data_IF_356027526229
#
_entry.id   IF_356027526229
#
_cell.length_a   1.000
_cell.length_b   1.000
_cell.length_c   1.000
_cell.angle_alpha   90.00
_cell.angle_beta   90.00
_cell.angle_gamma   90.00
#
_symmetry.space_group_name_H-M   'P 1'
#
loop_
_entity.id
_entity.type
_entity.pdbx_description
1 polymer ?
#
# COMPACT_ATOMS: atom_id res chain seq x y z
N UNK A 1 1.64 8.21 -9.51
CA UNK A 1 1.99 8.85 -10.27
C UNK A 1 3.77 8.68 -10.26
N UNK A 2 4.70 8.95 -11.07
CA UNK A 2 6.37 8.75 -11.07
C UNK A 2 6.73 10.17 -11.04
N UNK A 3 7.16 10.81 -9.64
CA UNK A 3 8.40 11.53 -10.13
C UNK A 3 9.92 11.96 -10.54
N UNK A 4 10.78 12.87 -11.22
CA UNK A 4 11.66 12.55 -11.48
C UNK A 4 12.81 12.04 -10.96
N UNK A 5 12.97 11.91 -9.53
CA UNK A 5 13.60 10.90 -8.33
C UNK A 5 13.18 9.61 -8.37
N UNK A 6 12.39 9.01 -8.98
CA UNK A 6 11.64 8.19 -9.09
C UNK A 6 10.42 7.28 -7.74
N UNK A 7 10.23 8.48 -7.05
CA UNK A 7 9.27 8.02 -6.22
C UNK A 7 7.76 8.00 -6.94
N UNK A 8 7.08 7.15 -6.47
CA UNK A 8 5.94 6.77 -6.34
C UNK A 8 4.46 7.05 -5.76
N UNK A 9 4.02 8.28 -6.02
CA UNK A 9 3.03 8.98 -5.43
C UNK A 9 1.37 8.60 -5.33
N UNK A 10 0.74 8.35 -4.11
CA UNK A 10 -0.55 8.11 -4.21
C UNK A 10 -1.54 8.96 -4.42
N UNK A 11 -2.37 9.29 -5.16
CA UNK A 11 -2.82 10.75 -5.70
C UNK A 11 -4.39 10.29 -5.53
N UNK A 12 -5.22 9.54 -4.78
CA UNK A 12 -6.12 9.02 -4.54
C UNK A 12 -6.51 8.11 -4.87
N UNK A 13 -7.86 7.57 -4.03
CA UNK A 13 -8.76 6.34 -3.91
C UNK A 13 -10.08 6.25 -4.58
N UNK A 14 -10.70 5.82 -5.12
CA UNK A 14 -12.06 5.94 -5.82
C UNK A 14 -12.61 4.70 -5.11
N UNK A 15 -12.99 4.54 -3.78
CA UNK A 15 -13.81 3.46 -2.94
C UNK A 15 -14.69 3.16 -3.13
N UNK A 16 -15.54 1.54 -3.60
CA UNK A 16 -16.72 1.05 -3.08
C UNK A 16 -16.76 0.10 -2.76
N UNK A 17 -17.44 -0.08 -0.74
CA UNK A 17 -17.67 -1.49 -0.55
C UNK A 17 -19.00 -1.74 -0.66
N UNK A 18 -18.89 -3.52 -0.87
CA UNK A 18 -20.05 -4.16 -1.07
C UNK A 18 -20.49 -4.87 0.22
N UNK A 19 -21.83 -5.04 0.49
CA UNK A 19 -22.68 -5.41 1.27
C UNK A 19 -23.77 -6.55 0.85
N UNK A 20 -23.23 -7.97 0.53
CA UNK A 20 -24.11 -8.57 -0.32
C UNK A 20 -24.91 -8.73 -1.33
N UNK A 21 -23.63 -7.82 -2.19
CA UNK A 21 -23.86 -7.34 -3.82
C UNK A 21 -24.02 -5.90 -3.67
N UNK A 22 -24.68 -5.12 -2.80
CA UNK A 22 -25.10 -3.54 -3.43
C UNK A 22 -23.93 -3.36 -2.49
N UNK A 23 -23.61 -1.99 -2.93
CA UNK A 23 -23.30 -0.88 -2.38
C UNK A 23 -23.54 -0.52 -1.17
N UNK A 24 -22.20 -0.59 -0.05
CA UNK A 24 -22.74 -0.11 0.95
C UNK A 24 -21.87 1.08 1.83
N UNK A 25 -20.83 1.16 1.17
CA UNK A 25 -20.02 2.72 1.22
C UNK A 25 -18.82 2.92 0.07
N UNK A 26 -18.92 4.24 0.42
CA UNK A 26 -17.64 5.07 -0.55
C UNK A 26 -17.38 5.55 0.42
N UNK A 27 -16.74 5.04 1.89
CA UNK A 27 -15.53 5.62 2.68
C UNK A 27 -14.45 5.14 2.62
N UNK A 28 -13.46 5.80 2.45
CA UNK A 28 -11.78 4.88 1.55
C UNK A 28 -11.45 6.64 0.65
N UNK A 29 -12.35 7.03 -0.29
CA UNK A 29 -12.29 7.54 -1.63
C UNK A 29 -11.89 9.16 -1.28
N UNK A 30 -11.39 9.44 -1.43
CA UNK A 30 -9.94 10.81 -1.16
C UNK A 30 -9.36 11.10 -2.84
N UNK A 31 -9.20 11.98 -2.75
CA UNK A 31 -8.26 12.84 -4.07
C UNK A 31 -7.39 14.09 -3.39
N UNK A 32 -5.97 13.86 -3.89
CA UNK A 32 -5.11 14.68 -3.70
C UNK A 32 -5.52 16.06 -3.97
N UNK A 33 -5.24 16.94 -3.33
CA UNK A 33 -5.81 18.64 -3.31
C UNK A 33 -7.32 18.84 -2.90
N UNK A 34 -7.77 17.77 -2.89
CA UNK A 34 -9.35 18.55 -2.86
C UNK A 34 -9.53 18.18 -1.35
N UNK A 35 -10.73 18.86 -0.68
CA UNK A 35 -10.92 18.83 0.44
C UNK A 35 -9.77 18.67 1.91
N UNK A 36 -8.29 19.83 1.38
CA UNK A 36 -7.47 19.29 2.34
C UNK A 36 -6.60 18.02 2.52
N UNK A 37 -7.09 17.05 1.30
CA UNK A 37 -6.08 15.81 1.17
C UNK A 37 -4.71 16.09 0.73
N UNK A 38 -3.90 15.14 1.24
CA UNK A 38 -2.31 15.70 0.70
C UNK A 38 -1.93 14.40 -0.23
N UNK A 39 -1.51 14.33 -1.38
CA UNK A 39 -0.76 13.09 -2.31
C UNK A 39 0.52 12.61 -0.50
N UNK A 40 0.68 11.50 -0.70
CA UNK A 40 2.05 10.65 -0.34
C UNK A 40 2.63 9.78 -1.13
N UNK A 41 3.58 9.51 -0.62
CA UNK A 41 4.43 8.30 -0.99
C UNK A 41 4.19 6.55 -1.27
N UNK A 42 3.23 6.78 -2.31
CA UNK A 42 3.27 4.64 -1.72
C UNK A 42 4.90 4.01 -2.08
N UNK A 43 5.68 4.30 -2.41
CA UNK A 43 7.15 3.89 -3.16
C UNK A 43 7.81 4.92 -3.31
N UNK A 44 8.95 4.97 -2.16
CA UNK A 44 10.14 6.09 -2.34
C UNK A 44 11.20 5.46 -3.41
N UNK A 45 11.62 6.58 -4.10
CA UNK A 45 12.69 5.84 -5.04
C UNK A 45 13.96 5.21 -4.53
N UNK A 46 14.16 5.62 -3.26
CA UNK A 46 15.81 4.83 -2.84
C UNK A 46 15.00 4.77 -1.05
N UNK A 47 14.18 3.44 -1.14
CA UNK A 47 13.53 3.28 0.22
C UNK A 47 15.06 2.46 1.00
N UNK A 48 15.47 2.54 2.42
CA UNK A 48 16.40 2.31 3.04
C UNK A 48 15.51 1.88 4.46
N UNK A 49 15.77 0.63 5.28
CA UNK A 49 15.55 0.23 6.38
C UNK A 49 15.33 1.18 7.66
N UNK A 50 14.48 1.18 8.19
CA UNK A 50 14.42 2.35 9.28
C UNK A 50 13.66 3.50 8.41
N UNK A 51 13.05 3.89 7.46
CA UNK A 51 12.22 4.51 6.34
C UNK A 51 10.83 4.53 6.83
N UNK A 52 10.60 6.15 7.68
CA UNK A 52 9.13 6.19 7.75
C UNK A 52 8.62 7.14 6.84
N UNK A 53 7.33 6.91 6.26
CA UNK A 53 6.49 8.28 5.45
C UNK A 53 5.47 8.10 5.71
N UNK A 54 4.60 8.88 4.89
CA UNK A 54 2.93 9.23 4.78
C UNK A 54 2.86 8.49 3.11
N UNK A 55 1.69 7.56 3.01
CA UNK A 55 1.12 7.12 2.04
C UNK A 55 -0.19 7.89 1.36
N UNK A 56 -0.49 8.65 2.43
CA UNK A 56 -1.78 9.22 1.86
C UNK A 56 -2.12 10.74 3.89
N UNK A 57 -2.77 11.44 3.12
CA UNK A 57 -3.40 12.30 4.59
C UNK A 57 -4.33 12.95 3.85
N UNK A 58 -5.77 12.75 4.92
CA UNK A 58 -7.08 13.66 4.74
C UNK A 58 -7.52 13.50 6.30
N UNK A 59 -7.25 14.31 7.22
CA UNK A 59 -7.53 14.04 8.95
C UNK A 59 -8.89 13.38 9.13
N UNK A 60 -9.58 12.30 9.69
CA UNK A 60 -9.60 11.59 10.03
C UNK A 60 -10.28 10.87 8.96
N UNK A 61 -10.08 10.36 7.85
CA UNK A 61 -10.58 9.91 6.65
C UNK A 61 -9.25 8.77 6.37
N UNK A 62 -8.02 9.40 5.62
CA UNK A 62 -7.36 8.21 5.16
C UNK A 62 -5.76 9.28 5.61
N UNK A 63 -4.90 8.20 6.57
CA UNK A 63 -4.00 8.31 7.01
C UNK A 63 -2.64 7.65 6.91
N UNK A 64 -2.72 6.95 6.18
CA UNK A 64 -1.72 5.87 6.04
C UNK A 64 -0.34 6.22 6.49
N UNK A 65 0.51 5.42 6.54
CA UNK A 65 1.85 5.93 7.38
C UNK A 65 2.65 4.30 6.95
N UNK A 66 4.14 4.37 6.39
CA UNK A 66 4.56 2.89 5.91
C UNK A 66 6.30 3.29 6.82
N UNK A 67 6.69 2.21 7.14
CA UNK A 67 8.00 1.74 7.45
C UNK A 67 8.39 0.80 6.61
N UNK A 68 9.80 0.96 5.71
CA UNK A 68 10.69 0.10 5.12
C UNK A 68 11.10 -0.84 6.57
N UNK A 69 10.39 -2.17 6.57
CA UNK A 69 11.47 -2.95 7.23
C UNK A 69 12.49 -4.12 6.64
N UNK A 70 12.44 -4.32 5.64
CA UNK A 70 13.48 -4.92 5.02
C UNK A 70 13.15 -4.72 3.46
N UNK A 71 14.34 -5.02 3.10
CA UNK A 71 14.94 -4.47 1.29
C UNK A 71 15.58 -6.13 0.76
N UNK A 72 15.26 -7.21 1.83
CA UNK A 72 15.86 -8.27 1.25
C UNK A 72 15.22 -9.87 1.48
N UNK A 73 14.53 -9.61 1.50
CA UNK A 73 12.37 -10.90 1.80
C UNK A 73 12.61 -11.43 0.69
N UNK A 74 12.21 -12.61 0.91
CA UNK A 74 11.34 -13.56 -0.11
C UNK A 74 9.67 -13.71 -0.20
N UNK A 75 9.24 -13.75 -1.19
CA UNK A 75 8.00 -13.86 -1.25
C UNK A 75 7.46 -14.70 -2.17
N UNK A 76 6.48 -16.13 -1.52
CA UNK A 76 6.00 -17.19 -2.06
C UNK A 76 4.73 -16.84 -2.55
N UNK A 77 3.63 -17.01 -3.71
CA UNK A 77 2.55 -16.70 -3.88
C UNK A 77 2.15 -17.03 -5.27
N UNK A 78 1.10 -17.34 -5.68
CA UNK A 78 0.58 -18.35 -7.06
C UNK A 78 1.19 -18.22 -8.31
N UNK A 79 1.25 -16.30 -8.23
CA UNK A 79 2.06 -16.28 -9.70
C UNK A 79 3.63 -17.00 -9.60
N UNK A 80 4.38 -17.04 -8.38
CA UNK A 80 5.92 -17.47 -8.21
C UNK A 80 6.65 -16.70 -6.95
N UNK A 81 7.82 -17.28 -7.06
CA UNK A 81 8.60 -17.18 -6.25
C UNK A 81 9.21 -15.72 -6.57
N UNK A 82 9.64 -14.67 -5.41
CA UNK A 82 10.26 -13.45 -5.42
C UNK A 82 11.45 -13.25 -4.45
N UNK A 83 12.59 -13.01 -4.63
CA UNK A 83 13.37 -12.63 -4.03
C UNK A 83 14.01 -11.04 -4.27
N UNK A 84 14.99 -10.92 -3.01
CA UNK A 84 15.10 -9.27 -2.73
C UNK A 84 13.86 -8.10 -2.87
N UNK A 85 13.01 -8.77 -1.98
CA UNK A 85 11.54 -7.90 -1.93
C UNK A 85 12.02 -6.87 -1.06
N UNK A 86 11.29 -5.91 -1.32
CA UNK A 86 11.32 -4.48 -0.19
C UNK A 86 10.09 -5.14 0.60
N UNK A 87 9.81 -5.25 2.07
CA UNK A 87 8.87 -4.88 3.20
C UNK A 87 8.53 -3.91 3.94
N UNK A 88 7.84 -3.70 3.80
CA UNK A 88 7.33 -2.14 4.65
C UNK A 88 6.11 -2.91 5.62
N UNK A 89 5.91 -1.91 6.72
CA UNK A 89 5.11 -2.29 7.96
C UNK A 89 3.86 -0.66 7.55
N UNK A 90 2.85 -1.23 7.13
CA UNK A 90 1.62 0.03 6.87
C UNK A 90 1.01 -0.05 8.35
N UNK A 91 0.65 1.14 8.41
CA UNK A 91 -0.08 1.08 9.60
C UNK A 91 -0.91 2.76 9.53
N UNK A 92 -1.97 2.93 10.34
CA UNK A 92 -2.96 4.23 10.27
C UNK A 92 -3.12 4.60 12.05
N UNK A 93 -3.42 5.99 12.60
CA UNK A 93 -3.50 6.27 13.62
C UNK A 93 -5.16 6.21 13.65
N UNK A 94 -6.04 6.06 12.59
CA UNK A 94 -7.39 5.39 12.64
C UNK A 94 -7.94 4.49 13.35
N UNK A 95 -7.07 3.17 12.95
CA UNK A 95 -7.08 1.90 13.37
C UNK A 95 -5.73 1.38 13.89
N UNK A 96 -5.57 1.72 15.17
CA UNK A 96 -3.88 1.34 15.50
C UNK A 96 -3.19 0.53 15.73
N UNK A 97 -4.33 -0.72 16.00
CA UNK A 97 -4.43 -2.09 15.98
C UNK A 97 -4.12 -3.15 15.10
N UNK A 98 -4.84 -2.46 13.74
CA UNK A 98 -4.45 -3.04 12.46
C UNK A 98 -2.83 -2.84 11.81
N UNK A 99 -2.31 -3.73 11.50
CA UNK A 99 -1.24 -3.88 11.20
C UNK A 99 -0.49 -4.29 10.11
N UNK A 100 -0.09 -4.22 8.52
CA UNK A 100 -0.11 -5.11 7.50
C UNK A 100 1.24 -4.89 7.35
N UNK A 101 2.03 -5.63 6.91
CA UNK A 101 3.05 -5.79 6.02
C UNK A 101 2.99 -6.27 4.55
N UNK A 102 3.50 -5.14 3.47
CA UNK A 102 3.25 -5.55 2.48
C UNK A 102 4.19 -5.54 1.88
N UNK A 103 4.33 -6.17 0.62
CA UNK A 103 6.22 -6.82 -0.46
C UNK A 103 5.40 -6.17 -1.55
N UNK A 104 6.58 -5.86 -2.01
CA UNK A 104 7.27 -5.25 -3.44
C UNK A 104 8.44 -5.63 -3.80
N UNK A 105 8.15 -6.14 -5.04
CA UNK A 105 9.16 -6.92 -6.11
C UNK A 105 9.50 -6.14 -7.28
N UNK A 106 10.76 -5.89 -7.18
CA UNK A 106 11.61 -5.32 -8.85
C UNK A 106 10.67 -5.28 -10.33
N UNK A 107 10.20 -4.69 -10.64
CA UNK A 107 9.67 -4.70 -12.24
C UNK A 107 8.14 -5.28 -12.22
N UNK A 108 7.43 -5.70 -11.20
CA UNK A 108 6.54 -5.80 -10.73
C UNK A 108 5.31 -5.50 -10.25
N UNK A 109 5.62 -4.40 -8.66
CA UNK A 109 5.05 -3.54 -7.88
C UNK A 109 4.54 -4.81 -6.50
N UNK A 110 3.51 -4.30 -6.09
CA UNK A 110 2.97 -5.32 -5.23
C UNK A 110 3.18 -6.78 -5.20
N UNK A 111 3.28 -7.66 -4.04
CA UNK A 111 3.17 -9.08 -4.85
C UNK A 111 2.17 -9.68 -3.14
N UNK A 112 2.47 -8.92 -2.68
CA UNK A 112 1.49 -10.23 -0.66
C UNK A 112 1.48 -8.86 -0.25
N UNK A 113 0.50 -8.95 1.07
CA UNK A 113 -0.35 -8.37 1.69
C UNK A 113 -0.14 -9.26 2.77
N UNK A 114 -0.31 -8.68 4.02
CA UNK A 114 -0.46 -9.69 5.20
C UNK A 114 -0.83 -8.53 6.51
N UNK A 115 -1.90 -8.90 7.38
CA UNK A 115 -2.11 -8.72 8.08
C UNK A 115 -2.22 -9.60 9.30
N UNK A 116 -0.74 -8.21 10.16
CA UNK A 116 -0.05 -9.04 11.07
C UNK A 116 -0.98 -8.63 12.36
N UNK A 117 -1.12 -7.89 12.56
CA UNK A 117 -2.46 -7.90 14.10
C UNK A 117 -2.92 -6.69 13.62
N UNK A 118 -4.20 -7.08 14.38
CA UNK A 118 -5.80 -6.47 14.34
C UNK A 118 -6.42 -7.15 13.00
N UNK A 119 -6.37 -8.18 12.43
CA UNK A 119 -7.22 -9.21 11.36
C UNK A 119 -6.60 -10.40 11.19
N UNK A 120 -6.77 -10.74 10.29
CA UNK A 120 -6.10 -11.76 9.41
C UNK A 120 -6.10 -12.07 7.71
N UNK A 121 -6.30 -11.33 7.45
CA UNK A 121 -6.08 -10.80 5.97
C UNK A 121 -4.99 -11.33 5.50
N UNK A 122 -4.85 -11.44 3.73
CA UNK A 122 -3.91 -11.71 3.14
C UNK A 122 -4.36 -11.73 1.48
N UNK A 123 -3.52 -10.84 0.87
CA UNK A 123 -3.37 -10.61 -0.04
C UNK A 123 -2.78 -11.37 -1.21
N UNK A 124 -2.75 -11.87 -2.74
CA UNK A 124 -1.72 -12.41 -3.25
C UNK A 124 -1.19 -12.14 -4.62
N UNK A 125 -0.59 -11.82 -5.48
CA UNK A 125 -0.46 -11.64 -6.90
C UNK A 125 -0.62 -12.92 -7.45
N UNK A 126 -1.69 -13.17 -7.90
CA UNK A 126 -2.39 -14.58 -9.08
C UNK A 126 -1.21 -14.45 -10.13
N UNK A 127 -1.65 -12.93 -10.94
CA UNK A 127 -1.50 -12.73 -12.12
C UNK A 127 -1.06 -11.62 -12.42
N UNK A 128 -0.18 -10.94 -13.52
CA UNK A 128 -0.83 -9.87 -14.01
C UNK A 128 0.01 -9.47 -15.23
N UNK A 129 -0.15 -9.01 -16.12
CA UNK A 129 -0.10 -8.53 -17.61
C UNK A 129 0.38 -6.99 -17.81
N UNK A 130 1.38 -7.37 -18.25
CA UNK A 130 2.21 -6.11 -18.81
C UNK A 130 1.33 -5.38 -19.62
N UNK A 131 1.12 -3.65 -19.71
CA UNK A 131 0.57 -3.08 -20.67
C UNK A 131 1.05 -3.02 -21.89
N UNK A 132 0.60 -2.87 -23.04
CA UNK A 132 1.42 -2.86 -24.20
C UNK A 132 2.06 -1.85 -24.45
#
# INVERSE_FOLDING_TARGET
AQDTSGNLWYLGEDTTEYENGKVSSTKGSWQAGVDGAEAGIILPAAPAVGMTYRQEYKEGEAEDAAEVLSLDEQATVPYGSFAHVLMTKDHTPLTPELVEHKFYARGVGPVLAITVAGGSDREELVRFDEAP
#
